data_IF_658166688659
#
_entry.id   IF_658166688659
#
_cell.length_a   1.000
_cell.length_b   1.000
_cell.length_c   1.000
_cell.angle_alpha   90.00
_cell.angle_beta   90.00
_cell.angle_gamma   90.00
#
_symmetry.space_group_name_H-M   'P 1'
#
loop_
_entity.id
_entity.type
_entity.pdbx_description
1 polymer ?
#
# COMPACT_ATOMS: atom_id res chain seq x y z
N UNK A 1 20.06 -5.33 12.33
CA UNK A 1 21.60 -5.54 11.91
C UNK A 1 21.81 -3.36 11.53
N UNK A 2 22.18 -3.56 12.39
CA UNK A 2 22.26 -1.85 12.84
C UNK A 2 23.04 -1.74 13.04
N UNK A 3 25.00 -1.83 12.86
CA UNK A 3 26.16 -1.59 13.53
C UNK A 3 27.44 -1.19 12.09
N UNK A 4 27.53 -0.45 11.37
CA UNK A 4 28.32 -0.33 10.24
C UNK A 4 28.14 1.18 9.46
N UNK A 5 27.77 2.11 10.05
CA UNK A 5 27.35 3.21 9.30
C UNK A 5 27.89 4.88 9.81
N UNK A 6 28.67 4.70 11.18
CA UNK A 6 29.74 5.89 11.45
C UNK A 6 30.71 6.07 11.38
N UNK A 7 31.70 5.39 9.86
CA UNK A 7 32.69 5.96 9.68
C UNK A 7 33.34 6.50 8.56
N UNK A 8 32.32 6.74 7.96
CA UNK A 8 32.69 7.33 6.47
C UNK A 8 32.77 8.94 6.47
N UNK A 9 32.85 9.77 7.75
CA UNK A 9 33.19 11.17 7.72
C UNK A 9 34.82 11.73 7.98
N UNK A 10 35.50 10.34 7.93
CA UNK A 10 36.88 11.15 8.15
C UNK A 10 37.93 10.98 6.96
N UNK A 11 37.33 11.28 5.54
CA UNK A 11 38.21 11.97 4.85
C UNK A 11 37.87 13.10 3.60
N UNK A 12 37.64 13.92 4.35
CA UNK A 12 37.85 15.22 3.78
C UNK A 12 38.94 15.48 4.36
N UNK A 13 39.54 15.44 3.71
CA UNK A 13 40.69 16.51 3.62
C UNK A 13 40.65 17.80 2.69
N UNK A 14 40.69 19.26 3.52
CA UNK A 14 40.58 20.08 3.18
C UNK A 14 41.17 20.24 1.41
N UNK A 15 40.20 20.73 0.19
CA UNK A 15 40.85 21.09 -0.85
C UNK A 15 41.07 22.35 -1.43
N UNK A 16 42.68 22.70 -0.43
CA UNK A 16 43.60 23.95 0.01
C UNK A 16 44.93 23.69 -1.04
N UNK A 17 44.97 23.40 -1.51
CA UNK A 17 46.44 23.42 -2.56
C UNK A 17 46.99 24.74 -2.90
N UNK A 18 47.39 25.49 -1.36
CA UNK A 18 48.14 26.24 -1.04
C UNK A 18 48.41 26.34 0.32
N UNK A 19 48.94 24.96 0.77
CA UNK A 19 49.44 24.53 2.53
C UNK A 19 50.78 25.71 2.52
N UNK A 20 50.14 26.54 3.29
CA UNK A 20 51.18 27.80 3.58
C UNK A 20 52.56 27.16 4.38
N UNK A 21 52.53 25.66 4.95
CA UNK A 21 53.63 25.04 5.18
C UNK A 21 54.67 24.94 3.85
N UNK A 22 54.58 25.20 2.74
CA UNK A 22 55.23 25.11 1.39
C UNK A 22 56.57 25.91 1.84
N UNK A 23 56.16 27.10 2.04
CA UNK A 23 57.16 27.77 2.51
C UNK A 23 58.23 27.22 3.96
N UNK A 24 59.50 26.85 3.48
CA UNK A 24 60.62 25.85 4.40
C UNK A 24 60.80 27.77 4.81
N UNK A 25 60.80 27.87 5.98
CA UNK A 25 61.40 29.20 6.46
C UNK A 25 62.72 28.99 7.21
N UNK A 26 63.98 28.56 6.24
CA UNK A 26 65.35 28.34 7.14
C UNK A 26 65.93 29.68 7.65
N UNK A 27 66.24 28.57 8.69
CA UNK A 27 67.22 29.79 10.18
C UNK A 27 68.29 29.92 9.72
N UNK A 28 68.96 31.13 9.51
CA UNK A 28 70.15 31.04 8.68
C UNK A 28 71.37 30.65 9.51
N UNK A 29 71.49 30.15 10.61
CA UNK A 29 72.18 29.06 10.87
C UNK A 29 72.22 27.59 10.91
N UNK A 30 71.07 27.22 10.27
CA UNK A 30 71.22 25.85 9.79
C UNK A 30 71.95 25.65 8.02
N UNK A 31 72.82 26.01 7.95
CA UNK A 31 73.05 25.71 6.60
C UNK A 31 73.21 24.59 6.18
N UNK A 32 72.62 23.73 5.09
CA UNK A 32 72.31 21.76 5.21
C UNK A 32 73.71 21.90 4.80
N UNK A 33 74.84 22.38 3.75
CA UNK A 33 75.97 22.57 3.68
C UNK A 33 77.35 23.57 3.63
N UNK A 34 77.98 23.16 4.24
CA UNK A 34 79.45 24.78 4.85
C UNK A 34 80.65 23.37 4.07
N UNK A 35 82.10 24.09 4.23
CA UNK A 35 83.17 23.67 3.81
C UNK A 35 83.54 22.39 4.35
N UNK A 36 82.81 22.20 5.57
CA UNK A 36 83.37 21.29 6.97
C UNK A 36 82.91 19.97 6.26
N UNK A 37 81.37 19.83 5.85
CA UNK A 37 80.85 18.72 5.84
C UNK A 37 80.47 18.59 4.44
N UNK A 38 81.01 19.52 2.67
CA UNK A 38 80.92 19.54 1.84
C UNK A 38 80.86 17.41 1.06
N UNK A 39 82.01 17.35 1.57
CA UNK A 39 81.89 15.55 1.06
C UNK A 39 80.73 14.72 1.78
N UNK A 40 79.91 14.42 2.64
CA UNK A 40 79.02 14.32 3.11
C UNK A 40 77.61 14.44 2.59
N UNK A 41 77.71 15.87 2.40
CA UNK A 41 76.49 16.70 1.93
C UNK A 41 76.26 16.25 0.37
N UNK A 42 77.32 15.86 0.05
CA UNK A 42 77.34 15.01 -1.58
C UNK A 42 77.30 13.68 -1.85
N UNK A 43 77.53 13.23 -0.79
CA UNK A 43 77.38 11.77 -0.57
C UNK A 43 75.59 11.74 -0.19
N UNK A 44 75.00 12.05 0.75
CA UNK A 44 73.43 11.95 0.81
C UNK A 44 72.85 12.69 -0.24
N UNK A 45 73.16 13.67 -1.17
CA UNK A 45 72.54 14.59 -2.46
C UNK A 45 72.60 13.56 -3.45
N UNK A 46 73.88 12.30 -3.68
CA UNK A 46 73.64 11.34 -4.54
C UNK A 46 73.31 10.17 -4.18
N UNK A 47 73.33 9.95 -3.18
CA UNK A 47 72.17 8.09 -3.08
C UNK A 47 70.56 9.07 -3.11
N UNK A 48 70.15 10.59 -2.42
CA UNK A 48 68.85 10.61 -3.30
C UNK A 48 68.88 11.21 -4.33
N UNK A 49 69.61 11.40 -5.13
CA UNK A 49 69.41 11.29 -6.65
C UNK A 49 69.29 9.46 -6.95
N UNK A 50 70.21 8.53 -6.30
CA UNK A 50 70.17 7.25 -7.14
C UNK A 50 68.70 7.16 -7.09
N UNK A 51 67.94 7.27 -5.78
CA UNK A 51 66.54 6.73 -5.06
C UNK A 51 65.47 7.47 -6.05
N UNK A 52 66.09 8.43 -6.82
CA UNK A 52 65.16 8.87 -7.27
C UNK A 52 65.36 8.94 -8.53
N UNK A 53 66.34 7.89 -9.18
CA UNK A 53 66.67 7.40 -10.62
C UNK A 53 67.42 8.87 -11.49
N UNK A 54 68.02 10.00 -10.74
CA UNK A 54 68.84 10.67 -11.06
C UNK A 54 70.50 10.45 -11.11
N UNK A 55 70.84 10.63 -12.13
CA UNK A 55 72.53 10.92 -12.02
C UNK A 55 73.38 11.77 -10.65
N UNK A 56 74.19 10.77 -10.15
CA UNK A 56 75.64 11.51 -9.21
C UNK A 56 75.79 12.54 -9.67
N UNK A 57 76.30 13.35 -8.85
CA UNK A 57 77.16 15.34 -9.10
C UNK A 57 78.71 14.28 -8.65
N UNK A 58 79.23 14.51 -9.44
CA UNK A 58 81.05 14.42 -9.09
C UNK A 58 81.23 15.86 -8.63
N UNK A 59 82.47 16.01 -7.77
CA UNK A 59 83.17 17.36 -7.99
C UNK A 59 84.82 16.71 -7.61
N UNK A 60 85.37 17.31 -8.97
CA UNK A 60 86.77 16.72 -8.81
C UNK A 60 87.33 18.39 -8.55
N UNK A 61 87.89 18.47 -7.46
CA UNK A 61 88.27 19.81 -6.64
C UNK A 61 89.44 20.15 -7.35
N UNK A 62 89.76 19.68 -9.00
CA UNK A 62 90.70 20.79 -9.30
C UNK A 62 89.85 21.70 -10.75
N UNK A 63 88.82 21.77 -10.89
CA UNK A 63 87.84 22.41 -11.79
C UNK A 63 86.19 22.64 -11.19
N UNK A 64 86.33 23.93 -10.71
CA UNK A 64 84.60 24.32 -9.96
C UNK A 64 84.03 24.39 -11.45
N UNK A 65 84.44 24.94 -12.65
CA UNK A 65 83.46 25.36 -13.37
C UNK A 65 82.68 24.04 -13.92
N UNK A 66 83.46 22.69 -14.08
CA UNK A 66 82.48 21.38 -14.54
C UNK A 66 81.83 20.81 -13.41
N UNK A 67 81.91 21.37 -12.17
CA UNK A 67 81.41 20.80 -11.07
C UNK A 67 79.97 21.64 -11.20
N UNK A 68 80.23 22.58 -10.95
CA UNK A 68 78.94 23.72 -11.51
C UNK A 68 78.38 23.16 -12.51
N UNK A 69 78.47 23.09 -13.36
CA UNK A 69 77.89 22.69 -14.47
C UNK A 69 77.06 21.29 -14.52
N UNK A 70 77.48 20.37 -14.07
CA UNK A 70 77.13 19.08 -13.43
C UNK A 70 75.95 19.74 -12.53
N UNK A 71 76.29 19.63 -11.33
CA UNK A 71 75.10 20.43 -10.34
C UNK A 71 74.02 21.17 -10.91
N UNK A 72 73.94 22.05 -12.36
CA UNK A 72 72.86 23.04 -12.68
C UNK A 72 72.02 22.06 -13.19
N UNK A 73 72.70 21.16 -14.11
CA UNK A 73 72.01 20.35 -14.94
C UNK A 73 71.54 19.11 -13.94
N UNK A 74 71.86 18.91 -12.83
CA UNK A 74 71.17 18.17 -11.78
C UNK A 74 69.72 18.57 -11.21
N UNK A 75 69.85 19.84 -10.94
CA UNK A 75 69.13 20.60 -10.16
C UNK A 75 68.08 21.04 -11.46
N UNK A 76 68.22 20.61 -12.62
CA UNK A 76 67.62 21.15 -13.36
C UNK A 76 66.78 19.70 -14.08
N UNK A 77 67.11 18.97 -14.07
CA UNK A 77 66.42 17.52 -13.45
C UNK A 77 65.72 17.08 -13.08
N UNK A 78 65.75 17.52 -11.19
CA UNK A 78 65.29 17.48 -10.76
C UNK A 78 63.90 18.25 -10.44
N UNK A 79 64.17 19.88 -11.35
CA UNK A 79 62.93 20.79 -11.24
C UNK A 79 62.01 19.94 -12.07
N UNK A 80 62.60 19.29 -12.97
CA UNK A 80 61.85 18.72 -14.55
C UNK A 80 61.04 17.79 -13.63
N UNK A 81 61.94 16.80 -12.99
CA UNK A 81 60.94 15.37 -12.43
C UNK A 81 59.57 15.78 -11.40
N UNK A 82 60.05 17.15 -10.66
CA UNK A 82 59.38 17.69 -9.40
C UNK A 82 57.48 17.87 -10.09
N UNK A 83 58.36 18.97 -11.43
CA UNK A 83 57.17 19.60 -12.08
C UNK A 83 56.24 18.03 -12.74
N UNK A 84 56.87 17.43 -13.34
CA UNK A 84 56.39 15.60 -13.44
C UNK A 84 55.34 15.27 -12.45
N UNK A 85 56.00 15.17 -11.36
CA UNK A 85 55.08 14.22 -10.43
C UNK A 85 53.97 15.26 -9.88
N UNK A 86 54.29 16.26 -9.89
CA UNK A 86 53.44 17.36 -9.30
C UNK A 86 52.06 17.47 -10.11
N UNK A 87 52.35 17.37 -11.77
CA UNK A 87 51.24 17.11 -12.82
C UNK A 87 50.50 15.42 -12.66
N UNK A 88 51.29 14.86 -12.52
CA UNK A 88 50.61 13.71 -12.05
C UNK A 88 49.70 13.39 -10.88
N UNK A 89 50.03 14.01 -9.77
CA UNK A 89 49.15 13.98 -8.80
C UNK A 89 48.01 14.53 -8.94
N UNK A 90 48.28 16.00 -9.40
CA UNK A 90 47.14 16.66 -9.79
C UNK A 90 46.44 15.98 -10.67
N UNK A 91 46.70 15.56 -11.51
CA UNK A 91 45.53 14.13 -12.40
C UNK A 91 45.24 12.83 -11.78
N UNK A 92 45.63 13.00 -11.24
CA UNK A 92 45.46 11.68 -10.20
C UNK A 92 44.38 12.30 -8.48
N UNK A 93 44.34 13.57 -7.75
CA UNK A 93 43.57 14.01 -7.67
C UNK A 93 42.43 14.42 -8.01
N UNK A 94 41.93 15.01 -9.40
CA UNK A 94 41.46 15.26 -10.17
C UNK A 94 40.46 13.61 -9.99
N UNK A 95 40.81 12.62 -11.05
CA UNK A 95 40.59 11.56 -10.53
C UNK A 95 39.58 11.11 -10.02
N UNK A 96 40.23 11.23 -8.74
CA UNK A 96 40.17 10.60 -7.24
C UNK A 96 38.49 11.59 -7.25
N UNK A 97 38.79 12.81 -7.51
CA UNK A 97 37.36 13.49 -6.59
C UNK A 97 36.39 12.92 -7.76
N UNK A 98 36.46 12.78 -9.08
CA UNK A 98 35.38 12.81 -9.85
C UNK A 98 35.10 10.93 -9.61
N UNK A 99 36.09 9.98 -9.05
CA UNK A 99 35.27 8.83 -8.69
C UNK A 99 35.17 8.82 -7.10
N UNK A 100 34.87 9.86 -6.45
CA UNK A 100 33.91 10.01 -5.05
C UNK A 100 32.56 10.56 -5.59
N UNK A 101 32.62 11.57 -6.34
CA UNK A 101 31.40 12.30 -6.91
C UNK A 101 30.68 10.99 -7.79
N UNK A 102 30.74 9.72 -8.18
CA UNK A 102 30.52 8.50 -8.93
C UNK A 102 30.14 7.66 -7.87
N UNK A 103 30.62 7.04 -6.87
CA UNK A 103 30.45 6.42 -5.63
C UNK A 103 28.77 6.95 -5.03
N UNK A 104 29.73 8.40 -4.45
CA UNK A 104 28.00 9.02 -4.24
C UNK A 104 26.52 9.03 -4.88
N UNK A 105 27.27 8.95 -6.24
CA UNK A 105 26.20 9.03 -7.28
C UNK A 105 25.32 7.79 -7.12
N UNK A 106 26.33 6.57 -7.36
CA UNK A 106 25.69 5.55 -7.48
C UNK A 106 24.90 4.69 -5.75
N UNK A 107 25.63 5.16 -5.07
CA UNK A 107 24.91 5.18 -3.38
C UNK A 107 23.59 5.95 -3.59
N UNK A 108 23.73 6.68 -3.76
CA UNK A 108 21.74 7.56 -3.70
C UNK A 108 20.89 6.89 -4.88
N UNK A 109 21.31 6.74 -6.03
CA UNK A 109 20.52 5.48 -6.97
C UNK A 109 20.43 4.44 -6.77
N UNK A 110 21.03 3.88 -5.70
CA UNK A 110 21.30 2.06 -5.25
C UNK A 110 20.11 2.30 -4.23
N UNK A 111 20.18 3.19 -3.16
CA UNK A 111 19.21 3.99 -1.85
C UNK A 111 17.78 3.89 -2.58
N UNK A 112 17.59 4.82 -3.47
CA UNK A 112 16.41 5.18 -4.16
C UNK A 112 15.86 3.85 -5.19
N UNK A 113 16.94 3.06 -5.56
CA UNK A 113 15.99 1.91 -5.90
C UNK A 113 15.33 0.46 -5.09
N UNK A 114 16.51 0.37 -3.89
CA UNK A 114 15.49 -0.23 -2.79
C UNK A 114 14.83 0.51 -2.37
N UNK A 115 14.66 1.79 -1.68
CA UNK A 115 13.29 2.00 -1.48
C UNK A 115 12.01 1.83 -2.15
N UNK A 116 12.17 2.05 -3.67
CA UNK A 116 10.96 1.77 -4.57
C UNK A 116 10.98 0.23 -4.33
N UNK A 117 11.56 -0.55 -4.63
CA UNK A 117 11.33 -1.88 -4.16
C UNK A 117 10.58 -2.33 -2.96
N UNK A 118 10.92 -1.85 -1.70
CA UNK A 118 10.30 -1.99 -1.01
C UNK A 118 8.56 -1.28 -0.69
N UNK A 119 8.33 -0.50 -1.77
CA UNK A 119 7.30 0.00 -1.89
C UNK A 119 6.55 -1.16 -2.43
N UNK A 120 6.86 -1.85 -3.72
CA UNK A 120 6.43 -2.24 -4.67
C UNK A 120 6.29 -3.70 -3.67
N UNK A 121 7.08 -4.05 -2.95
CA UNK A 121 6.54 -5.54 -2.39
C UNK A 121 5.96 -4.94 -1.69
N UNK A 122 5.47 -3.98 -0.99
CA UNK A 122 4.23 -3.66 -0.28
C UNK A 122 3.01 -3.41 -0.67
N UNK A 123 2.84 -2.95 -2.08
CA UNK A 123 1.73 -2.96 -2.70
C UNK A 123 1.38 -4.36 -3.37
N UNK A 124 2.43 -5.04 -3.73
CA UNK A 124 2.44 -6.42 -3.94
C UNK A 124 1.52 -7.88 -3.20
N UNK A 125 2.37 -7.16 -1.86
CA UNK A 125 1.46 -8.01 -1.09
C UNK A 125 0.05 -7.76 -0.36
N UNK A 126 -0.27 -6.23 -0.55
CA UNK A 126 -1.34 -5.81 -0.32
C UNK A 126 -2.33 -6.68 -1.74
N UNK A 127 -1.99 -6.37 -2.53
CA UNK A 127 -2.86 -7.11 -4.02
C UNK A 127 -3.27 -8.76 -3.66
N UNK A 128 -1.93 -9.21 -3.23
CA UNK A 128 -2.22 -10.61 -3.02
C UNK A 128 -3.15 -11.19 -2.03
N UNK A 129 -3.32 -10.57 -0.79
CA UNK A 129 -4.34 -10.67 0.66
C UNK A 129 -5.30 -10.00 -0.22
N UNK A 130 -5.96 -9.15 -1.21
CA UNK A 130 -7.03 -8.55 -1.61
C UNK A 130 -7.25 -9.51 -2.65
N UNK A 131 -6.61 -10.35 -3.49
CA UNK A 131 -6.87 -11.29 -4.34
C UNK A 131 -7.44 -12.77 -3.85
N UNK A 132 -6.66 -13.08 -2.29
CA UNK A 132 -7.04 -14.04 -1.44
C UNK A 132 -8.31 -14.12 -1.23
N UNK A 133 -8.48 -12.93 -0.50
CA UNK A 133 -10.09 -12.59 -0.07
C UNK A 133 -11.16 -12.71 -0.48
N UNK A 134 -11.06 -12.50 -2.23
CA UNK A 134 -12.01 -12.20 -3.23
C UNK A 134 -12.04 -13.89 -3.87
N UNK A 135 -10.78 -13.93 -3.25
CA UNK A 135 -11.36 -15.89 -4.20
C UNK A 135 -11.78 -16.35 -2.76
N UNK A 136 -11.95 -16.09 -1.30
CA UNK A 136 -12.92 -17.22 -0.47
C UNK A 136 -13.95 -16.33 -0.66
N UNK A 137 -14.35 -15.29 -0.80
CA UNK A 137 -15.82 -14.91 -1.17
C UNK A 137 -16.10 -15.82 -2.32
N UNK A 138 -15.71 -15.59 -3.37
CA UNK A 138 -15.80 -16.13 -4.94
C UNK A 138 -16.15 -17.88 -4.13
N UNK A 139 -15.75 -18.53 -3.61
CA UNK A 139 -15.94 -19.51 -3.02
C UNK A 139 -16.99 -20.06 -2.35
N UNK A 140 -17.31 -19.18 -1.64
CA UNK A 140 -18.22 -19.32 -0.67
C UNK A 140 -19.50 -19.20 -1.31
N UNK A 141 -19.48 -18.06 -2.12
CA UNK A 141 -20.96 -17.60 -2.98
C UNK A 141 -21.15 -19.04 -3.64
N UNK A 142 -19.95 -19.92 -4.50
CA UNK A 142 -20.16 -21.02 -5.13
C UNK A 142 -20.78 -22.22 -4.16
N UNK A 143 -20.32 -22.05 -3.18
CA UNK A 143 -21.11 -22.87 -2.05
C UNK A 143 -22.53 -23.13 -1.83
N UNK A 144 -22.81 -21.25 -1.60
CA UNK A 144 -24.28 -21.21 -1.22
C UNK A 144 -24.90 -21.27 -2.55
N UNK A 145 -24.70 -20.83 -3.95
CA UNK A 145 -25.10 -21.24 -5.03
C UNK A 145 -25.37 -22.69 -4.88
N UNK A 146 -24.70 -23.55 -4.88
CA UNK A 146 -24.70 -24.82 -5.17
C UNK A 146 -25.66 -25.70 -3.82
N UNK A 147 -25.84 -25.10 -2.99
CA UNK A 147 -26.66 -25.32 -1.62
C UNK A 147 -28.18 -25.18 -2.35
N UNK A 148 -28.61 -23.63 -2.72
CA UNK A 148 -29.93 -23.44 -3.26
C UNK A 148 -30.27 -24.23 -4.34
N UNK A 149 -29.09 -24.27 -5.38
CA UNK A 149 -29.70 -24.98 -6.61
C UNK A 149 -29.88 -26.35 -6.31
N UNK A 150 -29.74 -27.55 -5.20
CA UNK A 150 -29.77 -28.52 -4.53
C UNK A 150 -31.30 -28.49 -3.74
N UNK A 151 -31.57 -26.86 -2.46
CA UNK A 151 -32.54 -27.32 -2.59
C UNK A 151 -33.85 -26.68 -3.36
N UNK A 152 -34.12 -25.52 -4.38
CA UNK A 152 -34.88 -25.72 -5.38
C UNK A 152 -35.16 -27.05 -6.38
N UNK A 153 -34.23 -27.65 -6.68
CA UNK A 153 -34.47 -29.03 -7.03
C UNK A 153 -35.27 -29.92 -6.00
N UNK A 154 -35.03 -29.93 -4.78
CA UNK A 154 -35.94 -30.80 -3.69
C UNK A 154 -37.18 -30.47 -3.66
N UNK A 155 -37.11 -29.09 -3.64
CA UNK A 155 -39.18 -28.56 -3.67
C UNK A 155 -39.09 -28.65 -4.69
N UNK A 156 -38.90 -28.83 -5.90
CA UNK A 156 -39.39 -28.88 -7.41
C UNK A 156 -39.99 -30.27 -7.21
N UNK A 157 -39.12 -31.14 -7.16
CA UNK A 157 -39.52 -32.87 -6.56
C UNK A 157 -40.43 -33.02 -5.78
N UNK A 158 -40.71 -32.10 -4.51
CA UNK A 158 -41.79 -32.47 -3.88
C UNK A 158 -43.30 -31.72 -4.65
N UNK A 159 -42.98 -30.56 -4.93
CA UNK A 159 -44.01 -30.02 -5.80
C UNK A 159 -45.21 -31.18 -6.91
N UNK A 160 -44.24 -31.47 -7.45
CA UNK A 160 -44.15 -32.47 -8.60
C UNK A 160 -45.20 -33.43 -7.90
N UNK A 161 -44.68 -34.03 -6.75
CA UNK A 161 -45.29 -35.23 -5.96
C UNK A 161 -46.43 -34.55 -5.36
N UNK A 162 -46.51 -33.60 -4.79
CA UNK A 162 -48.28 -32.96 -4.21
C UNK A 162 -48.89 -32.76 -5.68
N UNK A 163 -48.58 -32.35 -6.69
CA UNK A 163 -49.73 -32.12 -7.66
C UNK A 163 -49.95 -33.21 -8.60
N UNK A 164 -49.37 -34.67 -8.75
CA UNK A 164 -49.89 -35.83 -9.19
C UNK A 164 -50.80 -36.18 -7.67
N UNK A 165 -50.54 -35.88 -6.75
CA UNK A 165 -51.35 -36.56 -5.41
C UNK A 165 -52.73 -35.91 -5.57
N UNK A 166 -52.49 -34.12 -5.47
CA UNK A 166 -53.93 -33.78 -5.78
C UNK A 166 -54.79 -33.60 -7.04
N UNK A 167 -53.55 -34.13 -8.04
CA UNK A 167 -54.44 -34.63 -9.14
C UNK A 167 -55.55 -35.97 -8.58
N UNK A 168 -54.84 -36.92 -8.33
CA UNK A 168 -55.27 -38.33 -8.06
C UNK A 168 -56.84 -37.61 -6.99
N UNK A 169 -56.28 -37.03 -6.24
CA UNK A 169 -57.40 -36.75 -4.85
C UNK A 169 -59.06 -36.16 -5.45
N UNK A 170 -58.31 -35.09 -6.85
CA UNK A 170 -59.31 -34.52 -7.54
C UNK A 170 -60.04 -35.47 -8.18
N UNK A 171 -59.47 -36.56 -9.06
CA UNK A 171 -60.15 -37.44 -9.90
C UNK A 171 -61.16 -38.21 -8.52
N UNK A 172 -60.73 -38.75 -7.86
CA UNK A 172 -61.27 -39.45 -6.66
C UNK A 172 -62.45 -38.32 -5.99
N UNK A 173 -62.51 -37.57 -5.73
CA UNK A 173 -63.82 -36.84 -5.36
C UNK A 173 -64.51 -36.69 -6.79
N UNK A 174 -64.27 -36.27 -7.80
CA UNK A 174 -64.95 -35.86 -8.91
C UNK A 174 -65.88 -37.32 -9.46
N UNK A 175 -65.16 -38.60 -9.01
CA UNK A 175 -65.67 -39.97 -9.31
C UNK A 175 -67.25 -39.94 -8.19
N UNK A 176 -66.82 -39.58 -7.12
CA UNK A 176 -67.58 -39.61 -6.26
C UNK A 176 -68.99 -38.52 -6.25
N UNK A 177 -68.77 -37.33 -6.75
CA UNK A 177 -69.50 -36.75 -7.19
C UNK A 177 -70.59 -36.85 -8.42
N UNK A 178 -69.50 -37.67 -9.29
CA UNK A 178 -70.40 -38.21 -10.06
C UNK A 178 -71.59 -39.55 -9.78
N UNK A 179 -71.27 -40.35 -9.01
CA UNK A 179 -71.65 -41.00 -8.31
C UNK A 179 -73.36 -40.65 -7.43
N UNK A 180 -72.71 -39.88 -6.32
CA UNK A 180 -73.75 -38.95 -6.12
C UNK A 180 -74.93 -38.55 -6.85
N UNK A 181 -74.39 -37.68 -7.83
CA UNK A 181 -75.23 -37.16 -8.90
C UNK A 181 -75.99 -38.23 -9.71
N UNK A 182 -75.59 -39.32 -10.03
CA UNK A 182 -76.55 -40.64 -11.36
C UNK A 182 -77.55 -41.24 -9.76
N UNK A 183 -77.15 -41.46 -7.96
CA UNK A 183 -78.26 -41.75 -6.96
C UNK A 183 -79.35 -40.57 -7.04
N UNK A 184 -78.78 -39.95 -7.24
CA UNK A 184 -79.48 -38.48 -6.92
C UNK A 184 -80.67 -38.79 -8.41
N UNK A 185 -80.47 -38.69 -9.74
CA UNK A 185 -80.89 -38.69 -11.00
C UNK A 185 -81.97 -39.98 -10.93
N UNK A 186 -81.46 -41.12 -10.44
CA UNK A 186 -82.45 -42.49 -9.88
C UNK A 186 -83.39 -41.71 -9.42
N UNK A 187 -82.99 -41.37 -7.95
CA UNK A 187 -84.15 -41.03 -6.73
C UNK A 187 -85.40 -40.32 -7.56
N UNK A 188 -84.50 -39.11 -8.20
CA UNK A 188 -85.91 -38.27 -8.71
C UNK A 188 -86.59 -39.09 -9.66
N UNK A 189 -86.11 -39.97 -10.59
CA UNK A 189 -86.80 -40.67 -11.60
C UNK A 189 -87.55 -41.55 -10.89
N UNK A 190 -87.35 -42.47 -9.74
CA UNK A 190 -88.35 -43.07 -8.96
C UNK A 190 -89.16 -42.56 -8.21
N UNK A 191 -88.88 -41.59 -7.81
CA UNK A 191 -90.13 -40.84 -6.90
C UNK A 191 -90.88 -40.21 -8.07
N UNK A 192 -91.00 -40.24 -9.28
CA UNK A 192 -92.37 -39.80 -10.76
C UNK A 192 -92.85 -40.78 -10.86
N UNK A 193 -93.66 -41.51 -10.31
CA UNK A 193 -95.22 -41.60 -10.78
C UNK A 193 -95.89 -40.19 -10.95
N UNK A 194 -96.37 -39.78 -12.18
CA UNK A 194 -96.99 -38.56 -12.50
C UNK A 194 -97.29 -37.41 -11.11
N UNK A 195 -96.89 -36.45 -11.25
CA UNK A 195 -97.30 -35.50 -10.58
C UNK A 195 -97.33 -33.81 -11.39
N UNK A 196 -98.26 -33.85 -11.78
CA UNK A 196 -98.99 -32.42 -11.75
C UNK A 196 -98.73 -31.82 -10.92
N UNK A 197 -98.60 -30.21 -11.06
CA UNK A 197 -98.23 -29.03 -10.31
C UNK A 197 -98.29 -29.02 -8.89
N UNK A 198 -97.38 -28.24 -8.23
CA UNK A 198 -97.27 -27.47 -7.50
C UNK A 198 -96.26 -27.37 -6.37
N UNK A 199 -95.83 -26.71 -6.36
CA UNK A 199 -95.20 -25.02 -4.97
C UNK A 199 -94.48 -24.18 -5.65
N UNK A 200 -94.90 -23.18 -6.38
CA UNK A 200 -94.52 -22.16 -6.46
C UNK A 200 -94.21 -21.41 -4.77
N UNK A 201 -93.01 -21.41 -4.65
CA UNK A 201 -92.33 -20.43 -3.08
C UNK A 201 -93.02 -19.23 -3.09
N UNK A 202 -94.15 -18.85 -3.01
CA UNK A 202 -94.52 -17.18 -3.21
C UNK A 202 -94.14 -16.84 -1.60
N UNK A 203 -92.51 -16.62 -0.76
CA UNK A 203 -92.61 -16.05 0.61
C UNK A 203 -91.18 -15.55 -0.11
N UNK A 204 -90.75 -14.70 -1.23
CA UNK A 204 -89.98 -14.17 -1.14
C UNK A 204 -89.64 -12.76 -0.42
N UNK A 205 -89.61 -13.08 1.29
CA UNK A 205 -89.80 -11.58 2.30
C UNK A 205 -88.61 -10.80 1.24
N UNK A 206 -89.98 -9.30 0.70
CA UNK A 206 -88.44 -8.22 -0.20
C UNK A 206 -88.65 -7.54 1.46
N UNK A 207 -86.95 -7.88 1.77
CA UNK A 207 -86.48 -6.95 2.79
C UNK A 207 -86.02 -5.67 2.11
N UNK A 208 -87.04 -4.92 2.09
CA UNK A 208 -87.13 -3.33 2.12
C UNK A 208 -87.28 -2.98 3.64
N UNK A 209 -85.60 -2.56 3.89
CA UNK A 209 -85.10 -1.67 4.73
C UNK A 209 -83.54 -1.35 4.50
N UNK A 210 -83.41 -0.05 3.82
CA UNK A 210 -82.40 0.35 3.34
C UNK A 210 -81.18 0.82 4.91
N UNK A 211 -81.65 0.10 5.85
CA UNK A 211 -80.25 -0.01 6.82
C UNK A 211 -80.66 -0.70 7.79
N UNK A 212 -80.95 -2.46 7.35
CA UNK A 212 -80.99 -3.42 7.76
C UNK A 212 -79.86 -4.72 7.98
N UNK A 213 -78.65 -3.64 8.20
CA UNK A 213 -77.41 -4.40 8.49
C UNK A 213 -77.30 -5.01 9.84
N UNK A 214 -77.59 -6.34 9.96
CA UNK A 214 -77.12 -7.11 11.25
C UNK A 214 -75.74 -6.52 11.70
N UNK A 215 -75.61 -6.44 12.67
CA UNK A 215 -73.77 -6.25 13.16
C UNK A 215 -73.50 -7.40 12.94
N UNK A 216 -72.43 -7.85 11.51
CA UNK A 216 -71.98 -9.26 11.76
C UNK A 216 -70.75 -8.22 12.58
N UNK A 217 -70.43 -9.39 13.58
CA UNK A 217 -68.67 -9.09 14.33
C UNK A 217 -67.86 -9.20 13.59
N UNK A 218 -67.09 -7.86 12.76
CA UNK A 218 -66.54 -7.73 12.04
C UNK A 218 -64.82 -8.59 12.44
N UNK A 219 -64.89 -9.82 12.49
CA UNK A 219 -64.21 -11.10 12.22
C UNK A 219 -63.69 -11.79 11.01
N UNK A 220 -63.48 -11.00 10.37
CA UNK A 220 -62.87 -11.05 8.72
C UNK A 220 -61.73 -10.73 8.22
N UNK A 221 -60.68 -11.70 7.23
CA UNK A 221 -59.90 -11.32 7.10
C UNK A 221 -59.27 -9.82 6.95
N UNK A 222 -59.80 -8.96 6.46
CA UNK A 222 -59.88 -7.51 6.22
C UNK A 222 -59.05 -7.47 7.57
N UNK A 223 -59.66 -7.36 8.74
CA UNK A 223 -59.12 -6.60 10.20
C UNK A 223 -57.69 -7.83 10.54
N UNK A 224 -57.48 -8.94 9.74
CA UNK A 224 -56.16 -9.23 10.08
C UNK A 224 -55.15 -8.73 9.19
N UNK A 225 -55.43 -8.35 7.92
CA UNK A 225 -55.20 -7.69 6.87
C UNK A 225 -53.91 -6.57 7.14
N UNK A 226 -55.40 -5.69 7.74
CA UNK A 226 -55.04 -4.26 8.60
C UNK A 226 -53.98 -4.16 9.88
N UNK A 227 -54.16 -5.31 10.63
CA UNK A 227 -53.02 -5.76 11.37
C UNK A 227 -51.85 -6.09 10.97
N UNK A 228 -51.84 -7.12 9.74
CA UNK A 228 -50.69 -7.13 9.23
C UNK A 228 -49.83 -6.10 8.31
N UNK A 229 -50.72 -5.43 7.67
CA UNK A 229 -50.23 -3.91 7.07
C UNK A 229 -49.61 -2.84 8.22
N UNK A 230 -50.08 -2.64 9.79
CA UNK A 230 -49.53 -1.96 10.62
C UNK A 230 -48.32 -2.47 11.68
N UNK A 231 -48.31 -3.95 11.70
CA UNK A 231 -47.31 -4.63 11.88
C UNK A 231 -45.78 -4.33 10.64
N UNK A 232 -46.28 -4.72 9.98
CA UNK A 232 -44.86 -4.02 8.46
C UNK A 232 -44.71 -2.87 8.53
N UNK A 233 -45.45 -1.81 8.46
CA UNK A 233 -45.19 -0.52 8.63
C UNK A 233 -44.54 -0.18 9.44
N UNK A 234 -44.95 -0.58 11.18
CA UNK A 234 -43.77 -0.68 12.17
C UNK A 234 -42.70 -1.12 11.84
N UNK A 235 -42.53 -2.39 11.25
CA UNK A 235 -40.97 -2.86 11.08
C UNK A 235 -40.26 -2.20 10.13
N UNK A 236 -41.07 -1.48 9.33
CA UNK A 236 -40.00 -0.72 8.14
C UNK A 236 -39.51 0.58 9.05
N UNK A 237 -40.83 1.59 10.06
CA UNK A 237 -40.22 2.58 10.65
C UNK A 237 -38.97 2.76 11.53
N UNK A 238 -38.83 0.78 12.43
CA UNK A 238 -38.02 0.70 13.43
C UNK A 238 -37.00 0.60 12.22
N UNK A 239 -36.75 -0.28 11.15
CA UNK A 239 -35.91 -0.72 10.78
C UNK A 239 -34.89 0.51 10.23
N UNK A 240 -35.75 2.17 9.67
CA UNK A 240 -35.58 3.35 9.37
C UNK A 240 -34.95 3.73 10.30
N UNK A 241 -35.48 3.36 11.66
CA UNK A 241 -34.89 4.51 12.71
C UNK A 241 -33.33 3.82 13.09
N UNK A 242 -33.48 2.34 13.09
CA UNK A 242 -32.01 2.12 12.97
C UNK A 242 -30.83 2.28 12.34
N UNK A 243 -31.22 2.66 10.99
CA UNK A 243 -30.55 2.96 9.61
C UNK A 243 -29.98 4.17 10.26
N UNK A 244 -31.01 5.11 10.30
CA UNK A 244 -30.72 6.59 10.77
C UNK A 244 -29.61 6.46 11.80
N UNK A 245 -29.70 5.70 12.82
CA UNK A 245 -29.18 5.93 14.03
C UNK A 245 -27.64 5.44 13.64
N UNK A 246 -27.41 4.28 12.65
CA UNK A 246 -26.51 3.56 12.49
C UNK A 246 -25.45 4.69 11.60
N UNK A 247 -26.37 5.42 10.49
CA UNK A 247 -25.51 6.29 9.41
C UNK A 247 -24.90 7.80 10.22
N UNK A 248 -25.73 7.99 11.23
CA UNK A 248 -25.25 8.96 12.56
C UNK A 248 -24.36 8.62 13.54
N UNK A 249 -24.04 7.76 13.48
CA UNK A 249 -23.02 7.05 14.37
C UNK A 249 -21.74 7.08 13.51
N UNK A 250 -21.75 6.49 12.63
CA UNK A 250 -20.77 6.29 11.00
C UNK A 250 -20.88 7.85 10.88
N UNK A 251 -21.31 8.61 11.07
CA UNK A 251 -20.89 9.90 10.59
C UNK A 251 -20.60 10.71 11.45
N UNK A 252 -20.61 10.52 12.52
CA UNK A 252 -19.55 10.87 13.94
C UNK A 252 -18.11 10.04 13.92
N UNK A 253 -18.22 9.17 14.20
CA UNK A 253 -16.91 8.50 13.97
C UNK A 253 -15.64 8.72 12.67
N UNK A 254 -16.48 9.02 11.41
CA UNK A 254 -15.97 9.70 10.38
C UNK A 254 -15.30 11.07 11.17
N UNK A 255 -15.74 11.75 11.49
CA UNK A 255 -15.44 12.88 12.02
C UNK A 255 -14.67 12.88 13.14
N UNK A 256 -14.49 12.08 13.88
CA UNK A 256 -13.77 11.43 14.88
C UNK A 256 -12.29 11.33 13.88
N UNK A 257 -12.07 10.46 12.97
CA UNK A 257 -11.17 9.81 12.44
C UNK A 257 -10.55 10.77 11.78
N UNK A 258 -11.45 11.86 11.20
CA UNK A 258 -10.88 13.21 10.05
C UNK A 258 -10.00 14.05 11.78
N UNK A 259 -10.85 14.72 12.76
CA UNK A 259 -10.33 15.01 13.89
C UNK A 259 -9.03 13.94 14.40
N UNK A 260 -8.47 13.18 14.19
CA UNK A 260 -7.05 12.66 14.58
C UNK A 260 -6.31 12.58 13.83
N UNK A 261 -6.81 12.22 12.40
CA UNK A 261 -5.92 12.69 10.94
C UNK A 261 -5.34 13.84 11.11
N UNK A 262 -6.14 14.98 11.41
CA UNK A 262 -5.34 16.05 11.31
C UNK A 262 -4.78 16.86 12.20
N UNK A 263 -5.05 16.14 13.25
CA UNK A 263 -4.27 16.12 14.64
C UNK A 263 -2.84 15.67 14.56
N UNK A 264 -2.84 14.59 14.00
CA UNK A 264 -1.62 13.76 13.80
C UNK A 264 -0.66 14.56 12.62
N UNK A 265 -1.28 14.89 11.09
CA UNK A 265 -0.92 16.11 10.34
C UNK A 265 -0.09 17.35 10.90
N UNK A 266 -0.90 17.76 11.99
CA UNK A 266 -0.16 18.89 12.73
C UNK A 266 0.85 18.95 13.51
N UNK A 267 0.72 17.45 14.08
CA UNK A 267 1.88 17.35 14.76
C UNK A 267 2.85 17.08 14.12
N UNK A 268 3.28 16.15 12.85
CA UNK A 268 3.93 15.54 11.83
C UNK A 268 4.45 17.30 11.68
N UNK A 269 3.59 18.38 11.33
CA UNK A 269 3.90 19.54 10.70
C UNK A 269 4.96 20.18 11.33
N UNK A 270 4.41 20.32 12.92
CA UNK A 270 4.96 21.11 13.95
C UNK A 270 6.49 20.36 14.45
N UNK A 271 6.50 18.97 14.17
CA UNK A 271 8.07 18.18 14.47
C UNK A 271 8.57 19.07 13.38
N UNK A 272 8.39 19.10 11.80
CA UNK A 272 8.91 19.42 10.82
C UNK A 272 9.44 20.95 10.80
N UNK A 273 8.70 21.83 11.46
CA UNK A 273 8.84 23.09 11.85
C UNK A 273 10.20 22.98 12.97
N UNK A 274 9.83 22.76 14.34
CA UNK A 274 10.65 22.39 15.14
C UNK A 274 12.28 21.91 14.52
N UNK A 275 12.45 20.81 14.16
CA UNK A 275 13.53 20.41 13.18
C UNK A 275 14.39 21.51 12.25
N UNK A 276 13.38 22.35 11.50
CA UNK A 276 13.84 23.06 11.12
C UNK A 276 14.58 24.58 11.81
N UNK A 277 13.73 24.80 12.45
CA UNK A 277 14.20 25.89 13.55
C UNK A 277 15.62 25.93 14.50
N UNK A 278 15.53 24.49 14.91
CA UNK A 278 17.13 23.74 15.60
C UNK A 278 18.46 23.75 14.91
N UNK A 279 18.04 23.87 13.51
CA UNK A 279 19.21 23.62 12.84
C UNK A 279 19.45 25.32 12.26
N UNK A 280 18.89 26.07 12.69
CA UNK A 280 19.10 27.36 12.11
C UNK A 280 19.90 28.21 13.63
N UNK A 281 19.74 27.55 14.61
CA UNK A 281 20.13 28.52 15.95
C UNK A 281 21.80 28.02 16.49
N UNK A 282 22.34 26.42 14.91
CA UNK A 282 23.53 26.47 15.53
C UNK A 282 24.73 26.72 14.31
N UNK A 283 24.21 27.56 13.41
CA UNK A 283 25.18 28.08 12.66
C UNK A 283 25.55 29.74 13.02
N UNK A 284 25.35 30.20 14.30
CA UNK A 284 25.99 31.58 14.61
C UNK A 284 26.63 31.49 16.02
N UNK A 285 27.43 31.03 16.29
CA UNK A 285 28.79 31.23 17.53
C UNK A 285 30.28 30.91 16.94
#
# INVERSE_FOLDING_TARGET
MDSEMSDVEAYLLPTSILDKAAYVVRDEDTEFCNKSNLANSIAYINQEFELLGLSCVTHDGTRCTSDMLFFINRLYDLLTLYQKIMAVKGDLETRNHRLLCEIDHYQNTALRGKKLQEQTDRELNQEREKTRQLSMKYKQVCSSLKTEKEEVRRLTAVLQSRDIQHKHEQKKKEKEVHRLKERLHQLLADKVPDRKVGMDLMNVVSRRSEEGRRATWKTGPEKQEEEMYHILINNYEERHQELMQENGGLRDCLLSLQRELSTLVKHTTDLSVTSVLDVSSCQSS
#
